data_IF_117320535754
#
_entry.id   IF_117320535754
#
_cell.length_a   1.000
_cell.length_b   1.000
_cell.length_c   1.000
_cell.angle_alpha   90.00
_cell.angle_beta   90.00
_cell.angle_gamma   90.00
#
_symmetry.space_group_name_H-M   'P 1'
#
loop_
_entity.id
_entity.type
_entity.pdbx_description
1 polymer ?
#
# COMPACT_ATOMS: atom_id res chain seq x y z
N UNK A 1 43.61 6.42 -4.68
CA UNK A 1 42.70 5.63 -4.88
C UNK A 1 41.70 5.49 -3.70
N UNK A 2 40.38 5.93 -3.85
CA UNK A 2 39.27 5.98 -3.16
C UNK A 2 38.25 6.61 -4.00
N UNK A 3 37.35 5.37 -4.12
CA UNK A 3 35.93 5.27 -5.33
C UNK A 3 35.95 3.90 -4.95
N UNK A 4 35.12 3.25 -3.92
CA UNK A 4 34.60 1.82 -4.23
C UNK A 4 33.71 2.15 -3.27
N UNK A 5 33.10 3.33 -2.47
CA UNK A 5 32.17 3.54 -0.99
C UNK A 5 30.68 3.74 -2.17
N UNK A 6 30.08 3.31 -3.48
CA UNK A 6 28.44 4.49 -3.57
C UNK A 6 27.68 3.30 -4.12
N UNK A 7 28.28 2.25 -4.73
CA UNK A 7 27.52 1.26 -5.84
C UNK A 7 26.41 0.44 -4.76
N UNK A 8 26.74 0.47 -3.34
CA UNK A 8 26.10 -0.43 -2.48
C UNK A 8 24.37 -0.19 -2.33
N UNK A 9 24.68 1.54 -1.98
CA UNK A 9 23.48 2.26 -1.58
C UNK A 9 22.45 2.14 -2.05
N UNK A 10 22.19 2.02 -3.84
CA UNK A 10 21.41 2.11 -4.54
C UNK A 10 21.05 0.24 -5.17
N UNK A 11 21.78 -0.56 -4.60
CA UNK A 11 21.53 -1.87 -5.09
C UNK A 11 20.14 -2.40 -4.77
N UNK A 12 20.28 -2.04 -3.29
CA UNK A 12 19.03 -2.95 -2.35
C UNK A 12 17.63 -2.24 -2.49
N UNK A 13 17.35 -0.85 -3.29
CA UNK A 13 16.55 -0.25 -3.16
C UNK A 13 15.79 -0.65 -4.87
N UNK A 14 17.25 -0.77 -5.39
CA UNK A 14 16.80 -1.04 -7.16
C UNK A 14 16.78 -2.49 -7.22
N UNK A 15 17.46 -3.51 -6.53
CA UNK A 15 16.21 -4.67 -5.80
C UNK A 15 15.52 -5.06 -5.55
N UNK A 16 14.86 -4.21 -4.22
CA UNK A 16 13.55 -4.23 -4.16
C UNK A 16 12.65 -3.31 -5.48
N UNK A 17 12.74 -2.76 -5.65
CA UNK A 17 11.98 -1.85 -6.85
C UNK A 17 11.49 -3.20 -7.53
N UNK A 18 12.60 -3.94 -8.13
CA UNK A 18 12.89 -4.91 -9.32
C UNK A 18 12.14 -5.93 -8.56
N UNK A 19 11.91 -6.61 -7.53
CA UNK A 19 11.24 -7.72 -7.06
C UNK A 19 9.71 -7.40 -6.83
N UNK A 20 9.33 -6.24 -6.61
CA UNK A 20 8.22 -5.65 -6.45
C UNK A 20 7.40 -4.88 -7.55
N UNK A 21 7.70 -5.03 -8.85
CA UNK A 21 7.18 -4.14 -9.82
C UNK A 21 5.94 -5.06 -10.33
N UNK A 22 5.89 -6.52 -9.86
CA UNK A 22 4.67 -7.11 -10.64
C UNK A 22 3.41 -6.62 -9.49
N UNK A 23 3.98 -6.76 -8.25
CA UNK A 23 2.89 -6.37 -7.22
C UNK A 23 2.38 -5.08 -7.48
N UNK A 24 3.61 -4.09 -7.49
CA UNK A 24 3.15 -2.62 -7.16
C UNK A 24 1.95 -2.68 -8.78
N UNK A 25 2.36 -3.02 -9.99
CA UNK A 25 1.73 -3.47 -10.92
C UNK A 25 -0.09 -3.50 -11.08
N UNK A 26 -0.23 -4.65 -9.94
CA UNK A 26 -1.35 -5.45 -9.43
C UNK A 26 -1.92 -4.00 -8.69
N UNK A 27 -1.73 -4.15 -7.53
CA UNK A 27 -2.03 -2.50 -7.14
C UNK A 27 -2.76 -1.81 -7.69
N UNK A 28 -2.06 -1.21 -8.94
CA UNK A 28 -2.35 -0.39 -9.45
C UNK A 28 -3.87 -0.45 -10.33
N UNK A 29 -4.18 -1.32 -10.64
CA UNK A 29 -5.14 -1.61 -11.31
C UNK A 29 -5.81 -2.82 -10.75
N UNK A 30 -5.73 -2.61 -9.34
CA UNK A 30 -6.93 -3.62 -8.08
C UNK A 30 -8.23 -3.06 -8.17
N UNK A 31 -8.92 -3.64 -8.73
CA UNK A 31 -10.17 -3.23 -8.84
C UNK A 31 -10.98 -2.03 -7.68
N UNK A 32 -10.67 -2.87 -5.94
CA UNK A 32 -10.96 -1.50 -5.29
C UNK A 32 -10.35 -0.50 -5.35
N UNK A 33 -9.03 -0.48 -5.79
CA UNK A 33 -8.14 0.68 -5.57
C UNK A 33 -8.58 1.97 -7.13
N UNK A 34 -8.43 1.21 -7.97
CA UNK A 34 -8.92 1.74 -9.10
C UNK A 34 -10.49 2.73 -8.81
N UNK A 35 -11.19 2.65 -8.28
CA UNK A 35 -12.31 3.26 -7.84
C UNK A 35 -12.46 4.44 -7.40
N UNK A 36 -10.75 4.54 -6.54
CA UNK A 36 -10.71 6.53 -5.85
C UNK A 36 -10.24 6.62 -7.50
N UNK A 37 -9.95 6.56 -8.86
CA UNK A 37 -9.61 7.09 -9.69
C UNK A 37 -11.11 7.00 -11.16
N UNK A 38 -12.40 6.61 -10.42
CA UNK A 38 -12.99 6.42 -11.13
C UNK A 38 -14.49 7.57 -11.43
N UNK A 39 -14.88 8.21 -12.47
CA UNK A 39 -15.77 8.76 -12.33
C UNK A 39 -16.93 9.10 -11.91
N UNK A 40 -17.23 8.08 -11.37
CA UNK A 40 -18.92 7.71 -11.06
C UNK A 40 -18.30 7.16 -8.99
N UNK A 41 -17.18 7.44 -8.46
CA UNK A 41 -17.09 7.48 -7.00
C UNK A 41 -17.73 7.82 -6.46
N UNK A 42 -18.50 6.91 -5.52
CA UNK A 42 -19.38 7.72 -3.98
C UNK A 42 -18.13 7.71 -3.47
N UNK A 43 -19.12 8.54 -2.17
CA UNK A 43 -19.04 8.89 -1.07
C UNK A 43 -18.77 7.71 0.01
N UNK A 44 -19.40 6.72 -0.63
CA UNK A 44 -19.61 5.76 0.66
C UNK A 44 -18.21 4.34 0.24
N UNK A 45 -18.05 4.55 -1.15
CA UNK A 45 -16.75 3.66 -1.55
C UNK A 45 -15.57 4.11 -0.95
N UNK A 46 -15.43 5.84 -0.98
CA UNK A 46 -14.20 6.44 -0.33
C UNK A 46 -14.37 6.03 0.57
N UNK A 47 -15.13 5.95 1.69
CA UNK A 47 -14.82 5.91 3.19
C UNK A 47 -14.25 4.74 3.57
N UNK A 48 -14.82 4.08 2.74
CA UNK A 48 -14.56 2.18 2.49
C UNK A 48 -13.33 1.98 2.61
N UNK A 49 -12.73 2.36 1.64
CA UNK A 49 -11.45 2.74 1.11
C UNK A 49 -10.60 3.27 2.31
N UNK A 50 -10.51 4.59 2.73
CA UNK A 50 -10.14 4.81 3.81
C UNK A 50 -9.79 4.02 4.86
N UNK A 51 -11.10 3.59 5.56
CA UNK A 51 -11.00 2.71 6.19
C UNK A 51 -9.94 1.32 6.12
N UNK A 52 -9.90 0.46 5.07
CA UNK A 52 -9.09 0.02 4.78
C UNK A 52 -7.56 0.03 4.79
N UNK A 53 -7.20 1.46 4.16
CA UNK A 53 -6.23 2.07 4.54
C UNK A 53 -5.87 1.78 5.76
N UNK A 54 -6.65 3.08 6.84
CA UNK A 54 -6.45 2.98 8.34
C UNK A 54 -6.24 1.87 8.93
N UNK A 55 -7.12 0.74 8.83
CA UNK A 55 -6.77 -0.06 9.53
C UNK A 55 -5.44 -1.27 9.14
N UNK A 56 -4.72 -1.56 7.86
CA UNK A 56 -3.80 -2.11 7.44
C UNK A 56 -2.52 -1.10 7.99
N UNK A 57 -2.72 0.08 7.61
CA UNK A 57 -1.36 0.98 8.27
C UNK A 57 -1.48 1.04 9.95
N UNK A 58 -2.20 0.89 10.95
CA UNK A 58 -2.38 0.88 12.22
C UNK A 58 -1.60 -0.54 12.30
N UNK A 59 -2.51 -1.54 11.31
CA UNK A 59 -1.05 -3.34 12.13
C UNK A 59 0.18 -2.74 11.37
N UNK A 60 0.63 -2.29 10.79
CA UNK A 60 2.32 -2.54 10.56
C UNK A 60 2.38 -1.08 11.10
N UNK A 61 2.03 -0.25 11.59
CA UNK A 61 2.49 0.96 12.78
C UNK A 61 2.20 0.14 14.40
N UNK A 62 1.59 -0.82 14.56
CA UNK A 62 1.50 -1.36 15.63
C UNK A 62 2.69 -2.44 15.84
N UNK A 63 2.90 -3.59 14.75
CA UNK A 63 4.04 -4.55 14.30
C UNK A 63 5.34 -3.67 14.96
N UNK A 64 5.71 -2.48 13.99
CA UNK A 64 6.71 -1.84 14.86
C UNK A 64 6.81 -1.27 16.58
N UNK A 65 5.85 -0.83 16.72
CA UNK A 65 5.97 -0.65 18.12
C UNK A 65 6.11 -1.82 19.20
N UNK A 66 5.59 -2.66 18.58
CA UNK A 66 5.56 -3.99 19.79
C UNK A 66 7.07 -4.68 19.47
N UNK A 67 7.70 -4.74 17.95
CA UNK A 67 9.26 -4.85 17.89
C UNK A 67 10.13 -3.88 18.38
N UNK A 68 9.67 -3.05 18.93
CA UNK A 68 10.41 -1.74 19.50
C UNK A 68 11.90 -1.11 18.01
N UNK A 69 11.10 -0.78 17.04
CA UNK A 69 11.77 -0.96 15.89
C UNK A 69 12.08 0.45 15.00
N UNK A 70 13.05 1.21 14.71
CA UNK A 70 12.87 1.78 13.35
C UNK A 70 11.84 3.46 13.94
N UNK A 71 12.19 3.68 15.20
CA UNK A 71 10.99 4.64 15.93
C UNK A 71 10.92 5.99 14.94
N UNK A 72 11.99 6.65 14.14
CA UNK A 72 11.79 7.72 13.33
C UNK A 72 10.86 7.34 11.89
N UNK A 73 10.63 6.36 11.59
CA UNK A 73 10.23 5.96 10.69
C UNK A 73 8.40 5.63 10.79
N UNK A 74 7.89 5.98 11.53
CA UNK A 74 6.79 5.97 12.45
C UNK A 74 5.74 6.33 11.25
N UNK A 75 4.41 5.80 11.01
CA UNK A 75 3.15 5.57 10.77
C UNK A 75 2.28 7.19 11.05
N UNK A 76 2.33 7.40 12.37
CA UNK A 76 1.56 8.18 12.69
C UNK A 76 1.18 9.38 12.51
N UNK A 77 1.80 10.41 11.90
CA UNK A 77 1.06 11.48 10.80
C UNK A 77 0.53 11.27 9.70
N UNK A 78 0.90 9.71 8.95
CA UNK A 78 -0.19 9.14 8.00
C UNK A 78 -1.63 8.64 8.73
N UNK A 79 -1.22 8.26 9.83
CA UNK A 79 -1.94 7.50 10.03
C UNK A 79 -3.46 8.75 10.98
N UNK A 80 -2.62 10.09 11.37
CA UNK A 80 -3.60 11.28 11.61
C UNK A 80 -4.13 11.75 10.73
N UNK A 81 -3.73 11.59 9.57
CA UNK A 81 -4.43 12.37 7.97
C UNK A 81 -5.62 11.13 7.84
N UNK A 82 -5.21 10.15 7.71
CA UNK A 82 -6.16 9.16 7.38
C UNK A 82 -7.55 9.70 8.88
N UNK A 83 -7.11 8.81 9.91
CA UNK A 83 -8.00 9.71 11.06
C UNK A 83 -8.73 11.17 10.91
N UNK A 84 -8.16 12.04 10.53
CA UNK A 84 -8.88 12.89 9.97
C UNK A 84 -9.65 13.18 9.19
N UNK A 85 -9.06 12.38 7.91
CA UNK A 85 -10.29 12.17 7.00
C UNK A 85 -12.15 11.39 7.27
N UNK A 86 -11.63 10.54 7.74
CA UNK A 86 -12.45 9.14 8.64
C UNK A 86 -13.76 10.12 9.87
N UNK A 87 -12.97 10.65 10.23
CA UNK A 87 -13.61 11.77 11.32
C UNK A 87 -14.93 12.92 10.59
N UNK A 88 -13.96 13.17 9.10
CA UNK A 88 -14.59 14.63 8.41
C UNK A 88 -15.58 13.78 7.62
N UNK A 89 -15.93 12.47 7.61
CA UNK A 89 -17.18 11.66 7.06
C UNK A 89 -17.73 11.16 7.84
N UNK A 90 -17.61 11.11 9.79
CA UNK A 90 -18.30 10.91 10.71
C UNK A 90 -18.50 9.04 10.35
N UNK A 91 -17.64 8.77 9.39
CA UNK A 91 -17.34 6.89 9.57
C UNK A 91 -16.45 6.77 11.15
N UNK A 92 -17.46 5.55 11.67
CA UNK A 92 -16.77 4.92 12.82
C UNK A 92 -15.11 4.52 12.32
N UNK A 93 -14.29 4.52 13.66
CA UNK A 93 -13.10 4.47 13.65
C UNK A 93 -13.25 2.96 13.88
N UNK A 94 -14.00 2.03 13.86
CA UNK A 94 -13.96 0.21 14.55
C UNK A 94 -12.97 -0.13 14.30
N UNK A 95 -12.61 -1.52 15.17
CA UNK A 95 -11.48 -2.22 14.70
C UNK A 95 -12.53 -3.52 13.33
N UNK A 96 -11.13 -3.73 12.27
CA UNK A 96 -11.65 -3.84 11.16
C UNK A 96 -11.34 -5.30 11.34
N UNK A 97 -12.46 -5.85 11.51
CA UNK A 97 -12.03 -7.73 11.55
C UNK A 97 -12.02 -8.69 10.24
N UNK A 98 -12.04 -8.00 8.89
CA UNK A 98 -11.69 -8.72 7.78
C UNK A 98 -10.18 -9.43 8.07
N UNK A 99 -10.19 -10.84 7.38
CA UNK A 99 -9.25 -11.52 7.35
C UNK A 99 -7.96 -10.85 7.30
N UNK A 100 -7.56 -10.91 8.40
CA UNK A 100 -5.98 -10.70 9.32
C UNK A 100 -5.21 -10.76 8.38
N UNK A 101 -4.28 -10.13 7.67
CA UNK A 101 -2.91 -10.55 6.99
C UNK A 101 -1.92 -10.85 8.50
N UNK A 102 -0.89 -11.58 7.62
CA UNK A 102 -0.59 -11.92 8.97
C UNK A 102 0.84 -10.72 9.75
N UNK A 103 0.62 -10.32 10.88
CA UNK A 103 1.72 -9.26 11.29
C UNK A 103 2.86 -9.69 11.09
N UNK A 104 3.38 -8.52 10.80
CA UNK A 104 4.99 -8.79 10.68
C UNK A 104 6.04 -9.08 11.63
N UNK A 105 6.45 -10.04 12.43
CA UNK A 105 7.27 -9.94 13.50
C UNK A 105 8.78 -10.18 13.52
N UNK A 106 8.92 -9.74 12.33
CA UNK A 106 10.68 -9.61 12.20
C UNK A 106 10.86 -8.16 11.84
N UNK A 107 12.14 -7.32 12.26
CA UNK A 107 12.74 -5.74 11.94
C UNK A 107 12.56 -5.83 10.41
N UNK A 108 13.20 -6.48 9.48
CA UNK A 108 13.23 -6.55 8.36
C UNK A 108 11.89 -6.43 7.26
N UNK A 109 11.20 -7.38 8.21
CA UNK A 109 9.70 -7.10 7.45
C UNK A 109 8.59 -5.89 8.14
N UNK A 110 8.58 -5.29 9.05
CA UNK A 110 8.82 -4.13 9.13
C UNK A 110 9.12 -3.23 8.43
N UNK A 111 10.31 -3.13 8.20
CA UNK A 111 10.97 -1.95 7.49
C UNK A 111 10.76 -2.28 5.88
N UNK A 112 10.28 -3.11 5.61
CA UNK A 112 9.62 -3.15 4.24
C UNK A 112 8.45 -2.95 3.77
N UNK A 113 7.81 -3.47 5.06
CA UNK A 113 6.33 -2.74 4.55
C UNK A 113 6.05 -1.21 4.78
N UNK A 114 7.15 -0.76 5.81
CA UNK A 114 7.07 0.91 5.60
C UNK A 114 8.09 1.37 4.61
N UNK A 115 8.55 0.80 3.62
CA UNK A 115 9.01 1.44 2.15
C UNK A 115 7.82 1.35 1.48
N UNK A 116 6.70 0.31 1.65
CA UNK A 116 5.54 -0.06 0.80
C UNK A 116 4.66 0.98 0.88
N UNK A 117 4.27 1.35 2.18
CA UNK A 117 3.29 2.46 3.06
C UNK A 117 4.33 4.03 2.86
N UNK A 118 4.74 4.19 2.95
CA UNK A 118 5.46 5.69 2.66
C UNK A 118 5.84 5.83 1.09
N UNK A 119 5.83 4.78 0.50
CA UNK A 119 6.31 4.84 -1.01
C UNK A 119 4.97 5.23 -1.88
N UNK A 120 3.92 4.57 -1.05
CA UNK A 120 2.42 4.97 -1.65
C UNK A 120 2.14 5.85 -1.81
N UNK A 121 2.27 6.85 -0.95
CA UNK A 121 2.75 8.44 -0.89
C UNK A 121 2.86 9.22 -2.02
N UNK A 122 3.92 8.29 -2.53
CA UNK A 122 4.66 9.73 -4.05
C UNK A 122 3.37 9.58 -4.63
N UNK A 123 2.34 8.53 -5.34
CA UNK A 123 1.22 8.51 -6.09
C UNK A 123 0.05 9.46 -5.77
N UNK A 124 -0.28 9.76 -4.41
CA UNK A 124 -1.06 10.79 -3.75
C UNK A 124 -1.90 11.84 -3.76
N UNK A 125 -0.85 12.73 -4.65
CA UNK A 125 -1.61 14.09 -5.15
C UNK A 125 -2.47 13.77 -6.78
N UNK A 126 -1.77 12.95 -7.54
CA UNK A 126 -2.50 12.70 -8.60
C UNK A 126 -3.91 12.00 -8.09
N UNK A 127 -4.67 11.07 -7.55
CA UNK A 127 -5.73 10.71 -6.75
C UNK A 127 -6.02 11.96 -6.01
N UNK A 128 -4.88 13.45 -4.89
CA UNK A 128 -5.59 13.99 -4.82
C UNK A 128 -6.87 14.86 -5.65
N UNK A 129 -6.40 14.78 -6.83
CA UNK A 129 -6.56 15.63 -7.93
C UNK A 129 -7.66 15.22 -8.24
N UNK A 130 -7.61 13.98 -8.81
CA UNK A 130 -9.30 12.97 -8.91
C UNK A 130 -10.18 12.49 -7.95
N UNK A 131 -10.17 12.22 -6.68
CA UNK A 131 -11.14 12.78 -5.60
C UNK A 131 -11.32 14.19 -5.84
N UNK A 132 -10.76 14.85 -6.14
CA UNK A 132 -10.79 16.60 -5.58
C UNK A 132 -12.53 16.71 -6.57
N UNK A 133 -12.01 16.56 -8.38
CA UNK A 133 -13.01 16.10 -9.56
C UNK A 133 -14.47 15.89 -9.21
N UNK A 134 -14.23 14.30 -8.56
CA UNK A 134 -15.47 13.65 -8.77
C UNK A 134 -16.16 14.14 -7.33
N UNK A 135 -15.51 14.35 -6.07
CA UNK A 135 -16.32 14.46 -4.98
C UNK A 135 -15.15 15.51 -4.52
N UNK A 136 -15.57 16.82 -4.70
CA UNK A 136 -15.42 18.14 -4.17
C UNK A 136 -15.78 18.72 -2.84
N UNK A 137 -16.63 17.87 -2.34
CA UNK A 137 -16.58 18.05 -0.78
C UNK A 137 -16.29 17.10 0.31
N UNK A 138 -15.65 15.86 -0.23
CA UNK A 138 -15.21 14.77 0.62
C UNK A 138 -13.42 15.19 1.49
N UNK A 139 -13.28 15.08 2.70
CA UNK A 139 -11.67 15.45 3.01
C UNK A 139 -10.89 14.61 2.48
N UNK A 140 -9.65 15.01 2.07
CA UNK A 140 -8.41 14.85 1.18
C UNK A 140 -6.95 15.02 2.37
N UNK A 141 -7.20 14.72 3.25
CA UNK A 141 -5.80 15.24 4.34
C UNK A 141 -4.72 14.08 4.23
N UNK A 142 -5.06 12.97 4.06
CA UNK A 142 -4.34 11.68 3.91
C UNK A 142 -3.36 11.61 2.30
N UNK A 143 -4.43 12.11 1.15
CA UNK A 143 -3.65 12.59 -0.11
C UNK A 143 -2.89 13.74 -0.65
N UNK A 144 -3.12 14.86 1.27
CA UNK A 144 -2.88 16.16 0.82
C UNK A 144 -1.56 16.07 0.86
N UNK A 145 -0.64 15.24 2.48
CA UNK A 145 0.37 15.27 3.16
C UNK A 145 1.61 15.52 2.19
N UNK A 146 2.19 16.43 2.12
CA UNK A 146 3.72 16.47 1.84
C UNK A 146 4.41 15.77 1.87
N UNK A 147 5.25 15.06 1.09
CA UNK A 147 6.31 14.25 1.04
C UNK A 147 7.18 14.21 2.40
N UNK A 148 7.68 13.32 3.33
CA UNK A 148 9.08 13.73 3.93
C UNK A 148 10.18 12.91 3.45
N UNK A 149 10.64 14.16 2.85
CA UNK A 149 11.94 13.80 1.79
C UNK A 149 12.88 13.08 2.90
N UNK A 150 13.12 13.79 4.16
CA UNK A 150 14.35 13.27 5.13
C UNK A 150 13.48 11.72 6.03
N UNK A 151 12.18 11.45 5.66
CA UNK A 151 11.80 10.56 6.64
C UNK A 151 12.62 9.43 5.32
N UNK A 152 11.82 9.66 4.16
CA UNK A 152 12.60 9.07 2.94
C UNK A 152 14.05 8.20 2.57
N UNK A 153 14.94 9.20 2.87
CA UNK A 153 16.11 9.39 2.75
C UNK A 153 16.54 8.11 4.21
N UNK A 154 15.62 8.84 5.27
CA UNK A 154 16.22 7.60 6.23
C UNK A 154 15.78 6.22 6.37
N UNK A 155 14.91 6.37 5.64
CA UNK A 155 14.24 4.83 5.49
C UNK A 155 14.72 4.16 4.23
N UNK A 156 15.55 4.68 3.45
CA UNK A 156 16.41 3.86 2.20
C UNK A 156 17.80 3.87 3.40
N UNK A 157 18.28 4.96 3.97
CA UNK A 157 19.76 3.90 4.89
C UNK A 157 19.37 2.70 5.29
N UNK A 158 18.24 2.79 6.07
CA UNK A 158 17.54 1.77 6.88
C UNK A 158 17.59 0.50 5.67
N UNK A 159 16.86 0.80 4.69
CA UNK A 159 17.45 -0.77 3.69
C UNK A 159 18.46 -1.51 3.43
N UNK A 160 18.94 -0.17 2.93
CA UNK A 160 20.91 -1.05 2.90
C UNK A 160 21.63 -1.21 3.99
N UNK A 161 21.06 -0.74 5.35
CA UNK A 161 21.81 -1.01 6.45
C UNK A 161 21.22 -2.91 6.65
N UNK A 162 19.73 -3.10 6.37
CA UNK A 162 19.66 -4.45 7.06
C UNK A 162 19.34 -5.54 5.74
N UNK A 163 20.08 -4.84 4.54
CA UNK A 163 20.04 -5.87 3.25
C UNK A 163 21.64 -5.83 2.60
N UNK A 164 22.40 -5.29 3.10
CA UNK A 164 24.08 -5.12 2.84
C UNK A 164 24.23 -6.89 2.75
N UNK A 165 24.11 -7.77 3.16
CA UNK A 165 23.80 -9.17 2.94
C UNK A 165 22.53 -9.65 1.64
N UNK A 166 23.52 -10.47 1.33
CA UNK A 166 22.15 -11.08 0.02
C UNK A 166 20.59 -11.91 0.39
N UNK A 167 21.45 -12.49 1.73
CA UNK A 167 20.02 -13.02 2.47
C UNK A 167 19.05 -12.13 3.23
N UNK A 168 19.88 -10.99 3.38
CA UNK A 168 18.87 -9.82 4.05
C UNK A 168 18.50 -9.13 2.66
N UNK A 169 19.14 -9.06 1.91
CA UNK A 169 18.63 -8.20 0.86
C UNK A 169 17.27 -9.09 0.15
N UNK A 170 16.97 -10.31 0.49
CA UNK A 170 16.18 -11.21 -0.59
C UNK A 170 15.11 -11.28 0.53
N UNK A 171 15.43 -11.04 1.84
CA UNK A 171 14.36 -11.10 3.13
C UNK A 171 13.48 -9.55 2.96
N UNK A 172 14.01 -8.66 2.61
CA UNK A 172 13.43 -7.49 2.17
C UNK A 172 12.62 -7.35 0.87
N UNK A 173 12.87 -8.22 -0.33
CA UNK A 173 12.48 -8.09 -1.35
C UNK A 173 11.05 -9.06 -0.92
N UNK A 174 11.67 -9.98 -0.65
CA UNK A 174 10.40 -11.01 -0.22
C UNK A 174 9.19 -9.88 0.67
N UNK A 175 9.36 -9.58 1.63
CA UNK A 175 8.79 -9.08 2.47
C UNK A 175 7.78 -7.59 1.93
N UNK A 176 8.71 -7.12 1.42
CA UNK A 176 8.10 -6.59 0.24
C UNK A 176 7.24 -6.40 -0.44
N UNK A 177 7.25 -7.49 -1.07
CA UNK A 177 6.55 -7.97 -2.25
C UNK A 177 5.21 -9.03 -1.83
N UNK A 178 5.75 -9.35 -0.49
CA UNK A 178 4.50 -10.03 0.40
C UNK A 178 3.53 -8.74 1.01
N UNK A 179 4.49 -7.66 1.31
CA UNK A 179 3.48 -6.48 1.69
C UNK A 179 2.09 -6.13 1.03
N UNK A 180 2.36 -6.02 -0.68
CA UNK A 180 1.92 -5.27 -1.77
C UNK A 180 0.30 -6.44 -2.06
N UNK A 181 1.00 -7.81 -1.35
CA UNK A 181 -0.20 -8.89 -2.16
C UNK A 181 -0.87 -8.61 -0.91
N UNK A 182 -0.63 -8.52 0.40
CA UNK A 182 -1.44 -8.32 1.49
C UNK A 182 -2.16 -7.50 1.64
N UNK A 183 -1.94 -6.05 1.51
CA UNK A 183 -2.24 -5.12 1.16
C UNK A 183 -3.88 -4.78 0.17
N UNK A 184 -3.73 -5.55 -0.41
CA UNK A 184 -4.77 -5.84 -2.12
C UNK A 184 -5.69 -6.69 -1.86
N UNK A 185 -5.10 -7.71 -0.87
CA UNK A 185 -5.89 -9.15 -0.12
C UNK A 185 -7.05 -8.10 0.54
N UNK A 186 -6.11 -7.95 1.43
CA UNK A 186 -7.05 -6.87 3.10
C UNK A 186 -7.92 -5.81 2.24
N UNK A 187 -7.53 -5.05 1.07
CA UNK A 187 -8.85 -4.21 0.64
C UNK A 187 -9.61 -4.72 0.05
N UNK A 188 -9.29 -5.93 -0.77
CA UNK A 188 -10.48 -7.10 -1.18
C UNK A 188 -11.81 -7.26 -0.39
N UNK A 189 -10.87 -8.08 0.79
CA UNK A 189 -11.71 -8.54 1.85
C UNK A 189 -12.19 -7.69 2.74
N UNK A 190 -12.06 -6.51 3.06
CA UNK A 190 -12.78 -5.07 4.32
C UNK A 190 -14.11 -4.88 2.62
N UNK A 191 -13.58 -4.56 2.00
CA UNK A 191 -14.60 -4.24 1.21
C UNK A 191 -15.51 -4.89 0.63
N UNK A 192 -15.25 -5.82 0.65
CA UNK A 192 -15.92 -6.74 0.04
C UNK A 192 -17.49 -7.14 1.68
N UNK A 193 -16.36 -7.62 2.65
CA UNK A 193 -17.45 -6.93 4.31
C UNK A 193 -18.36 -6.10 3.78
N UNK A 194 -18.05 -5.25 4.32
CA UNK A 194 -18.84 -3.64 4.32
C UNK A 194 -19.85 -3.17 3.06
N UNK A 195 -19.30 -4.43 2.09
CA UNK A 195 -20.70 -3.87 0.56
C UNK A 195 -21.66 -4.85 1.36
N UNK A 196 -21.28 -5.99 2.10
CA UNK A 196 -22.12 -7.12 1.70
C UNK A 196 -22.91 -6.85 3.54
N UNK A 197 -22.54 -6.28 4.84
CA UNK A 197 -23.03 -6.35 5.70
C UNK A 197 -23.92 -5.12 5.52
N UNK A 198 -24.22 -4.48 4.37
CA UNK A 198 -25.10 -3.11 4.69
C UNK A 198 -25.96 -3.74 3.71
N UNK A 199 -27.48 -4.35 3.92
CA UNK A 199 -28.22 -4.71 2.53
C UNK A 199 -29.25 -3.18 2.46
N UNK A 200 -29.16 -2.35 3.27
CA UNK A 200 -29.95 -1.39 2.91
C UNK A 200 -30.17 -0.14 1.73
N UNK A 201 -28.98 -0.05 0.45
CA UNK A 201 -28.63 0.55 -0.33
C UNK A 201 -28.19 -0.47 -1.76
N UNK A 202 -29.00 -0.85 -2.89
CA UNK A 202 -28.50 -0.58 -4.26
C UNK A 202 -27.51 -1.90 -4.38
N UNK A 203 -27.80 -3.11 -4.89
CA UNK A 203 -26.62 -3.67 -5.39
C UNK A 203 -25.70 -2.96 -6.63
N UNK A 204 -24.32 -3.42 -5.85
CA UNK A 204 -23.40 -3.13 -6.53
C UNK A 204 -23.30 -4.08 -8.29
N UNK A 205 -22.67 -3.49 -9.24
CA UNK A 205 -22.86 -4.49 -10.39
C UNK A 205 -21.70 -5.37 -9.93
N UNK A 206 -22.12 -6.55 -10.07
CA UNK A 206 -21.20 -7.45 -9.89
C UNK A 206 -19.92 -7.42 -10.74
N UNK A 207 -19.25 -7.45 -9.95
CA UNK A 207 -17.53 -7.10 -10.27
C UNK A 207 -17.45 -8.71 -10.23
N UNK A 208 -16.70 -8.63 -11.73
CA UNK A 208 -16.32 -10.14 -12.03
C UNK A 208 -15.13 -10.45 -12.01
N UNK A 209 -14.55 -11.39 -10.59
CA UNK A 209 -13.21 -11.20 -10.75
C UNK A 209 -12.75 -12.83 -11.60
N UNK A 210 -12.18 -12.17 -12.89
CA UNK A 210 -11.75 -13.15 -13.53
C UNK A 210 -10.39 -13.68 -13.10
N UNK A 211 -10.76 -15.62 -12.73
CA UNK A 211 -9.63 -16.17 -11.77
C UNK A 211 -8.49 -16.92 -12.87
N UNK A 212 -8.96 -16.26 -14.12
CA UNK A 212 -8.33 -16.89 -15.01
C UNK A 212 -6.67 -16.06 -15.38
N UNK A 213 -5.69 -16.61 -14.65
CA UNK A 213 -4.00 -15.97 -15.79
C UNK A 213 -4.02 -15.62 -17.04
N UNK A 214 -3.47 -14.54 -17.12
CA UNK A 214 -3.00 -14.20 -18.42
C UNK A 214 -2.00 -15.57 -18.95
N UNK A 215 -2.52 -16.28 -20.18
CA UNK A 215 -1.97 -17.62 -20.79
C UNK A 215 -1.25 -16.62 -21.89
N UNK A 216 0.32 -16.65 -21.39
CA UNK A 216 1.19 -16.14 -22.37
C UNK A 216 1.46 -16.74 -23.98
N UNK A 217 0.91 -16.30 -24.96
CA UNK A 217 1.25 -16.79 -25.94
C UNK A 217 2.19 -17.19 -26.39
N UNK A 218 3.58 -18.00 -26.43
CA UNK A 218 4.45 -18.69 -27.23
C UNK A 218 3.65 -19.04 -29.14
N UNK A 219 4.07 -17.53 -29.38
CA UNK A 219 4.37 -17.45 -31.05
C UNK A 219 5.63 -18.28 -31.62
N UNK A 220 5.34 -19.39 -32.02
CA UNK A 220 6.32 -20.29 -32.88
C UNK A 220 6.59 -19.71 -33.97
N UNK A 221 7.49 -18.73 -34.22
CA UNK A 221 7.55 -18.47 -35.89
C UNK A 221 8.20 -19.69 -36.75
N UNK A 222 7.87 -20.04 -37.30
CA UNK A 222 8.08 -21.22 -37.85
C UNK A 222 7.51 -20.87 -40.07
N UNK A 223 8.97 -20.47 -40.48
CA UNK A 223 8.70 -20.13 -41.65
C UNK A 223 10.02 -20.16 -42.88
N UNK A 224 10.45 -21.27 -43.01
CA UNK A 224 11.25 -21.77 -44.68
C UNK A 224 10.21 -22.36 -45.76
#
# INVERSE_FOLDING_TARGET
>A
MSAERDDGAHAVRTRIAAATQADHHALHVHPWLRRLSAPDLTLREYSVLLQAYCAFFSRIEQARQALCVFETLSLDRTLAALRADLRCLAVPLEPVSAGDPATPDHPRAVLAALYVLHGAQFGGQVLRGKVAGVLPGAPRHFFGGAQDRRLWATLLTELERHGRDDAGCQALCRAAAQTFRDFGQFVTEHCIAEFSASPMFGQLPPMTFSKTPPVIGEEAGSGR
#
